data_IF_097477272120
#
_entry.id   IF_097477272120
#
_cell.length_a   1.000
_cell.length_b   1.000
_cell.length_c   1.000
_cell.angle_alpha   90.00
_cell.angle_beta   90.00
_cell.angle_gamma   90.00
#
_symmetry.space_group_name_H-M   'P 1'
#
loop_
_entity.id
_entity.type
_entity.pdbx_description
1 polymer ?
#
# COMPACT_ATOMS: atom_id res chain seq x y z
N UNK A 1 3.80 5.10 7.68
CA UNK A 1 3.20 5.27 6.46
C UNK A 1 3.57 5.85 5.20
N UNK A 2 4.04 7.09 5.49
CA UNK A 2 4.85 7.58 4.15
C UNK A 2 5.52 6.52 2.93
N UNK A 3 6.48 5.77 3.68
CA UNK A 3 7.75 4.66 2.77
C UNK A 3 6.17 3.77 1.94
N UNK A 4 5.19 3.40 2.63
CA UNK A 4 4.23 2.40 1.57
C UNK A 4 3.52 3.24 0.91
N UNK A 5 3.00 4.93 1.08
CA UNK A 5 2.47 5.46 -0.25
C UNK A 5 3.38 5.57 -1.16
N UNK A 6 4.64 5.54 -0.64
CA UNK A 6 5.68 6.12 -2.21
C UNK A 6 5.63 4.79 -2.82
N UNK A 7 5.37 3.67 -2.27
CA UNK A 7 5.85 2.33 -2.64
C UNK A 7 4.70 2.09 -3.47
N UNK A 8 3.51 2.35 -3.10
CA UNK A 8 2.13 2.33 -4.01
C UNK A 8 2.37 3.32 -5.02
N UNK A 9 2.87 4.44 -4.69
CA UNK A 9 3.11 5.30 -6.35
C UNK A 9 4.15 5.27 -7.27
N UNK A 10 4.97 4.47 -6.99
CA UNK A 10 6.37 4.40 -7.73
C UNK A 10 6.28 3.07 -7.97
N UNK A 11 5.27 2.05 -7.68
CA UNK A 11 5.57 0.39 -8.34
C UNK A 11 4.46 -0.51 -8.14
N UNK A 12 3.72 -0.97 -9.14
CA UNK A 12 2.87 -1.63 -9.22
C UNK A 12 3.04 -3.03 -8.09
N UNK A 13 4.09 -2.84 -7.61
CA UNK A 13 4.11 -3.88 -6.31
C UNK A 13 2.72 -4.20 -5.52
N UNK A 14 2.62 -5.43 -5.19
CA UNK A 14 1.77 -6.16 -4.91
C UNK A 14 1.88 -5.95 -3.27
N UNK A 15 0.50 -5.79 -2.39
CA UNK A 15 0.34 -4.97 -1.37
C UNK A 15 1.51 -6.05 -0.29
N UNK A 16 1.62 -7.45 -0.44
CA UNK A 16 2.38 -8.31 0.67
C UNK A 16 3.55 -7.56 0.67
N UNK A 17 4.14 -7.43 -0.48
CA UNK A 17 5.80 -6.51 -0.45
C UNK A 17 5.82 -5.75 -0.25
N UNK A 18 4.57 -4.84 -0.27
CA UNK A 18 4.65 -3.52 0.00
C UNK A 18 4.85 -3.47 1.73
N UNK A 19 4.12 -4.43 2.15
CA UNK A 19 3.72 -4.63 3.65
C UNK A 19 5.27 -5.15 3.98
N UNK A 20 6.17 -5.87 3.32
CA UNK A 20 7.24 -6.27 3.70
C UNK A 20 8.31 -5.26 3.95
N UNK A 21 8.50 -4.23 2.45
CA UNK A 21 9.60 -2.97 2.70
C UNK A 21 8.93 -1.67 3.31
N UNK A 22 7.55 -1.57 3.78
CA UNK A 22 7.41 -0.56 4.80
C UNK A 22 7.72 -1.06 6.54
N UNK A 23 8.41 -2.25 6.35
CA UNK A 23 8.42 -3.09 7.90
C UNK A 23 7.68 -3.72 8.16
N UNK A 24 6.67 -3.89 7.99
CA UNK A 24 5.64 -4.75 8.51
C UNK A 24 5.51 -6.37 8.03
N UNK A 25 6.13 -7.24 9.25
CA UNK A 25 5.73 -9.28 9.13
C UNK A 25 4.38 -9.16 8.74
N UNK A 26 3.05 -8.99 8.72
CA UNK A 26 1.93 -8.55 8.54
C UNK A 26 1.07 -8.06 7.49
N UNK A 27 1.07 -8.45 6.31
CA UNK A 27 0.00 -7.90 5.56
C UNK A 27 -1.63 -7.32 6.24
N UNK A 28 -1.79 -8.50 6.67
CA UNK A 28 -3.33 -8.01 7.35
C UNK A 28 -3.75 -7.06 8.35
N UNK A 29 -1.95 -6.93 8.63
CA UNK A 29 -2.23 -6.05 9.86
C UNK A 29 -1.73 -4.28 9.23
N UNK A 30 -1.11 -4.34 8.58
CA UNK A 30 -0.45 -3.26 7.85
C UNK A 30 -2.18 -3.07 7.12
N UNK A 31 -2.98 -3.85 6.18
CA UNK A 31 -3.97 -3.15 5.64
C UNK A 31 -5.05 -2.40 6.76
N UNK A 32 -4.62 -2.95 7.50
CA UNK A 32 -5.90 -2.75 8.48
C UNK A 32 -5.59 -1.22 9.26
N UNK A 33 -4.24 -1.00 9.40
CA UNK A 33 -3.83 0.22 10.05
C UNK A 33 -3.35 1.14 8.71
N UNK A 34 -3.26 0.59 7.42
CA UNK A 34 -3.37 1.40 6.27
C UNK A 34 -4.68 2.24 5.84
N UNK A 35 -6.09 1.35 6.06
CA UNK A 35 -6.99 1.99 5.83
C UNK A 35 -7.69 2.78 6.74
N UNK A 36 -7.14 2.69 8.41
CA UNK A 36 -7.75 3.05 9.24
C UNK A 36 -7.05 5.14 9.03
N UNK A 37 -5.95 4.89 8.48
CA UNK A 37 -4.89 6.12 8.08
C UNK A 37 -5.68 6.95 7.20
N UNK A 38 -5.69 5.90 6.03
CA UNK A 38 -5.69 6.42 4.61
C UNK A 38 -7.17 6.86 4.20
N UNK A 39 -8.18 5.69 4.93
CA UNK A 39 -9.59 5.81 4.56
C UNK A 39 -9.73 4.99 3.78
N UNK A 40 -8.85 3.90 2.46
CA UNK A 40 -8.93 2.92 1.85
C UNK A 40 -8.13 2.01 1.67
N UNK A 41 -8.15 0.88 1.32
CA UNK A 41 -6.86 -0.24 1.48
C UNK A 41 -5.90 0.54 0.36
N UNK A 42 -4.70 -0.53 0.59
CA UNK A 42 -3.40 -0.27 -0.25
C UNK A 42 -3.60 -0.78 -1.50
N UNK A 43 -4.17 -1.82 -1.67
CA UNK A 43 -4.77 -2.20 -3.13
C UNK A 43 -5.39 -1.52 -4.07
N UNK A 44 -6.59 -0.48 -3.33
CA UNK A 44 -7.20 0.24 -3.54
C UNK A 44 -6.38 1.76 -4.25
N UNK A 45 -5.84 2.03 -3.40
CA UNK A 45 -4.53 3.27 -3.45
C UNK A 45 -3.54 2.77 -4.52
N UNK A 46 -3.16 2.07 -4.44
CA UNK A 46 -1.86 1.71 -5.51
C UNK A 46 -2.83 1.54 -7.24
N UNK A 47 -4.22 0.93 -6.98
CA UNK A 47 -4.93 0.64 -8.38
C UNK A 47 -5.39 2.16 -9.25
N UNK A 48 -5.29 3.10 -7.64
CA UNK A 48 -5.78 4.59 -7.76
C UNK A 48 -4.55 5.18 -8.93
N UNK A 49 -3.41 4.60 -8.77
CA UNK A 49 -2.02 5.22 -9.81
C UNK A 49 -1.47 4.46 -10.84
N UNK A 50 -2.14 3.98 -11.55
CA UNK A 50 -1.78 2.80 -12.52
C UNK A 50 -3.01 3.05 -13.40
N UNK A 51 -3.86 3.73 -13.80
CA UNK A 51 -4.23 3.71 -14.66
C UNK A 51 -4.07 5.41 -15.52
N UNK A 52 -2.82 4.84 -16.14
CA UNK A 52 -2.27 5.92 -17.35
C UNK A 52 -1.65 4.92 -18.86
N UNK A 53 -2.81 4.98 -19.48
CA UNK A 53 -3.14 5.11 -21.03
C UNK A 53 -2.25 3.86 -21.29
#
# INVERSE_FOLDING_TARGET
MKRACELLRGSDSAVAEISRQAGFADSPYFITCFKKIMGQTPLAYSKSGSHRM
#
